data_IF_715863001125
#
_entry.id   IF_715863001125
#
_cell.length_a   1.000
_cell.length_b   1.000
_cell.length_c   1.000
_cell.angle_alpha   90.00
_cell.angle_beta   90.00
_cell.angle_gamma   90.00
#
_symmetry.space_group_name_H-M   'P 1'
#
loop_
_entity.id
_entity.type
_entity.pdbx_description
1 polymer ?
#
# COMPACT_ATOMS: atom_id res chain seq x y z
N UNK A 1 -5.22 -37.88 10.31
CA UNK A 1 -6.50 -36.98 9.71
C UNK A 1 -6.09 -36.05 9.13
N UNK A 2 -5.99 -36.51 7.26
CA UNK A 2 -7.56 -36.63 6.80
C UNK A 2 -7.43 -34.90 6.03
N UNK A 3 -7.67 -33.89 4.66
CA UNK A 3 -7.49 -34.75 3.68
C UNK A 3 -6.48 -33.65 2.70
N UNK A 4 -6.10 -33.86 2.10
CA UNK A 4 -5.02 -33.26 0.79
C UNK A 4 -6.20 -33.33 -0.57
N UNK A 5 -7.11 -32.57 -0.30
CA UNK A 5 -7.98 -32.53 -2.25
C UNK A 5 -6.87 -31.61 -2.84
N UNK A 6 -5.88 -31.88 -3.48
CA UNK A 6 -5.49 -31.61 -4.84
C UNK A 6 -4.48 -32.05 -5.46
N UNK A 7 -5.28 -32.84 -6.20
CA UNK A 7 -4.72 -34.27 -7.12
C UNK A 7 -3.56 -34.30 -7.84
N UNK A 8 -1.91 -33.60 -7.06
CA UNK A 8 -0.85 -33.64 -8.34
C UNK A 8 -0.60 -35.22 -8.09
N UNK A 9 -0.97 -35.99 -9.43
CA UNK A 9 -0.82 -37.46 -9.39
C UNK A 9 0.98 -37.24 -9.28
N UNK A 10 1.28 -38.12 -8.26
CA UNK A 10 2.81 -38.58 -8.19
C UNK A 10 3.21 -39.22 -9.19
N UNK A 11 3.90 -38.44 -10.47
CA UNK A 11 4.23 -39.34 -11.51
C UNK A 11 5.69 -39.59 -11.07
N UNK A 12 6.20 -40.36 -10.74
CA UNK A 12 7.10 -41.06 -11.21
C UNK A 12 7.78 -40.84 -12.02
N UNK A 13 8.92 -40.00 -12.07
CA UNK A 13 9.91 -39.68 -13.44
C UNK A 13 11.24 -40.36 -12.51
N UNK A 14 11.64 -41.52 -12.61
CA UNK A 14 13.12 -42.19 -12.47
C UNK A 14 13.55 -41.76 -14.13
N UNK A 15 14.47 -40.67 -14.05
CA UNK A 15 15.12 -40.24 -14.71
C UNK A 15 15.19 -39.09 -15.28
N UNK A 16 15.12 -37.58 -14.74
CA UNK A 16 15.64 -36.65 -15.15
C UNK A 16 16.85 -36.23 -15.21
N UNK A 17 17.65 -35.85 -16.45
CA UNK A 17 19.11 -35.44 -16.27
C UNK A 17 19.20 -34.27 -14.96
N UNK A 18 20.10 -34.44 -14.14
CA UNK A 18 20.24 -33.17 -12.97
C UNK A 18 20.32 -31.75 -13.33
N UNK A 19 19.71 -31.10 -15.03
CA UNK A 19 19.83 -29.75 -14.72
C UNK A 19 18.35 -29.33 -14.73
N UNK A 20 17.21 -30.20 -14.96
CA UNK A 20 15.89 -30.16 -14.26
C UNK A 20 15.86 -29.93 -13.11
N UNK A 21 16.56 -30.14 -12.27
CA UNK A 21 16.12 -29.69 -10.69
C UNK A 21 16.30 -28.34 -10.29
N UNK A 22 17.49 -28.13 -11.40
CA UNK A 22 17.78 -26.45 -10.96
C UNK A 22 16.57 -25.31 -11.55
N UNK A 23 16.20 -25.64 -12.69
CA UNK A 23 15.10 -24.78 -12.87
C UNK A 23 14.11 -24.85 -11.90
N UNK A 24 13.48 -26.06 -11.43
CA UNK A 24 12.10 -26.16 -10.48
C UNK A 24 12.81 -25.55 -9.26
N UNK A 25 14.15 -25.30 -8.65
CA UNK A 25 14.20 -24.92 -7.45
C UNK A 25 14.20 -22.80 -7.98
N UNK A 26 14.98 -23.00 -8.90
CA UNK A 26 14.67 -21.30 -9.46
C UNK A 26 13.68 -20.94 -9.04
N UNK A 27 12.71 -21.75 -10.03
CA UNK A 27 11.25 -20.86 -10.27
C UNK A 27 10.60 -21.09 -8.17
N UNK A 28 10.98 -22.23 -7.52
CA UNK A 28 10.32 -21.92 -5.92
C UNK A 28 10.94 -21.10 -5.40
N UNK A 29 12.76 -20.25 -6.03
CA UNK A 29 13.00 -19.54 -5.19
C UNK A 29 13.10 -18.06 -5.81
N UNK A 30 12.32 -18.16 -7.10
CA UNK A 30 11.94 -16.55 -7.71
C UNK A 30 9.90 -16.39 -6.80
N UNK A 31 9.86 -17.44 -6.67
CA UNK A 31 8.12 -17.34 -6.18
C UNK A 31 8.51 -16.82 -4.99
N UNK A 32 9.70 -17.32 -4.01
CA UNK A 32 9.64 -16.71 -2.71
C UNK A 32 10.45 -15.43 -2.43
N UNK A 33 11.13 -14.78 -3.17
CA UNK A 33 11.62 -13.59 -3.35
C UNK A 33 10.46 -12.49 -3.33
N UNK A 34 9.49 -13.03 -4.30
CA UNK A 34 8.66 -11.36 -4.29
C UNK A 34 7.50 -11.69 -3.29
N UNK A 35 7.53 -12.89 -2.32
CA UNK A 35 6.47 -12.62 -0.90
C UNK A 35 7.15 -11.53 -0.49
N UNK A 36 8.83 -11.47 -0.44
CA UNK A 36 9.46 -10.83 1.02
C UNK A 36 9.50 -9.38 0.70
N UNK A 37 9.19 -8.79 -0.75
CA UNK A 37 9.18 -7.43 -0.68
C UNK A 37 8.24 -6.48 -0.72
N UNK A 38 7.00 -7.37 -0.95
CA UNK A 38 5.87 -6.36 -0.61
C UNK A 38 5.72 -6.08 0.60
N UNK A 39 5.89 -7.01 1.66
CA UNK A 39 6.20 -6.16 2.80
C UNK A 39 7.25 -4.41 3.45
N UNK A 40 7.71 -4.60 2.42
CA UNK A 40 8.77 -3.37 2.76
C UNK A 40 8.08 -2.17 2.03
N UNK A 41 7.07 -2.20 1.31
CA UNK A 41 6.70 -1.23 -0.01
C UNK A 41 5.88 -0.42 1.28
N UNK A 42 5.08 -0.62 2.39
CA UNK A 42 4.48 0.41 3.28
C UNK A 42 5.12 0.77 4.14
N UNK A 43 5.78 1.85 4.15
CA UNK A 43 6.75 2.57 4.51
C UNK A 43 6.42 4.13 5.61
N UNK A 44 5.49 4.85 4.89
CA UNK A 44 4.61 5.90 5.22
C UNK A 44 3.44 6.42 5.84
N UNK A 45 3.02 6.51 6.74
CA UNK A 45 1.90 6.52 7.45
C UNK A 45 1.48 8.47 6.51
N UNK A 46 0.19 8.37 5.88
CA UNK A 46 -0.59 9.45 5.17
C UNK A 46 -1.35 9.86 6.41
N UNK A 47 -1.46 11.06 6.89
CA UNK A 47 -2.25 11.40 8.10
C UNK A 47 -3.39 12.61 7.38
N UNK A 48 -4.56 12.99 7.73
CA UNK A 48 -5.31 13.70 7.33
C UNK A 48 -5.67 14.43 8.35
N UNK A 49 -5.90 15.61 8.69
CA UNK A 49 -6.67 16.56 9.11
C UNK A 49 -8.02 17.16 8.48
N UNK A 50 -8.90 16.08 8.85
CA UNK A 50 -10.49 16.62 7.78
C UNK A 50 -10.90 17.42 8.63
N UNK A 51 -11.26 17.86 10.01
CA UNK A 51 -11.61 19.04 11.27
C UNK A 51 -10.99 20.49 10.04
N UNK A 52 -9.74 20.62 9.94
CA UNK A 52 -9.40 21.38 9.45
C UNK A 52 -9.34 21.84 7.76
N UNK A 53 -10.01 20.63 7.27
CA UNK A 53 -9.99 20.72 5.52
C UNK A 53 -11.14 22.02 5.20
N UNK A 54 -10.75 22.73 4.45
CA UNK A 54 -11.78 23.70 3.71
C UNK A 54 -12.06 23.23 2.50
N UNK A 55 -12.11 21.72 2.13
CA UNK A 55 -12.84 21.25 0.52
C UNK A 55 -11.94 22.21 -0.63
N UNK A 56 -10.79 22.73 -0.75
CA UNK A 56 -10.66 22.64 -1.99
C UNK A 56 -10.63 22.06 -3.07
N UNK A 57 -10.62 20.56 -3.33
CA UNK A 57 -10.38 19.20 -3.65
C UNK A 57 -9.13 19.42 -4.70
N UNK A 58 -8.47 19.94 -4.30
CA UNK A 58 -6.88 19.47 -4.70
C UNK A 58 -6.30 18.68 -4.71
N UNK A 59 -6.00 18.15 -3.64
CA UNK A 59 -5.50 17.09 -3.32
C UNK A 59 -6.28 15.48 -4.06
N UNK A 60 -7.89 15.40 -4.32
CA UNK A 60 -8.34 15.04 -5.66
C UNK A 60 -8.07 15.14 -6.90
N UNK A 61 -7.68 16.08 -7.08
CA UNK A 61 -7.04 17.00 -8.77
C UNK A 61 -5.78 15.96 -8.96
N UNK A 62 -4.66 15.85 -7.76
CA UNK A 62 -3.55 15.28 -7.73
C UNK A 62 -3.30 14.31 -7.65
N UNK A 63 -4.31 13.41 -6.56
CA UNK A 63 -4.12 12.32 -6.34
C UNK A 63 -5.69 11.22 -6.13
N UNK A 64 -6.36 11.14 -7.31
CA UNK A 64 -7.80 10.81 -7.86
C UNK A 64 -8.00 9.23 -6.61
N UNK A 65 -6.90 8.58 -7.06
CA UNK A 65 -7.11 7.50 -6.55
C UNK A 65 -7.00 7.05 -4.94
N UNK A 66 -6.76 8.12 -4.44
CA UNK A 66 -6.28 8.11 -2.79
C UNK A 66 -7.33 9.37 -2.00
N UNK A 67 -7.85 10.17 -2.87
CA UNK A 67 -8.52 11.16 -2.55
C UNK A 67 -9.79 11.30 -2.91
N UNK A 68 -11.15 11.49 -2.24
CA UNK A 68 -12.15 11.80 -2.65
C UNK A 68 -13.45 12.51 -1.90
N UNK A 69 -14.05 13.69 -3.12
CA UNK A 69 -14.50 14.68 -2.39
C UNK A 69 -15.74 14.62 -1.25
N UNK A 70 -16.38 14.23 -0.38
CA UNK A 70 -17.11 14.00 0.04
C UNK A 70 -18.49 14.85 0.34
N UNK A 71 -19.68 14.47 0.16
CA UNK A 71 -20.91 15.60 0.23
C UNK A 71 -21.18 16.55 1.11
N UNK A 72 -20.50 16.41 2.54
CA UNK A 72 -19.87 17.47 3.34
C UNK A 72 -19.38 18.47 2.50
N UNK A 73 -18.36 18.14 1.54
CA UNK A 73 -17.68 19.23 0.72
C UNK A 73 -16.36 19.32 1.77
N UNK A 74 -15.91 18.35 1.91
CA UNK A 74 -14.48 17.89 2.41
C UNK A 74 -13.89 16.69 2.02
N UNK A 75 -12.77 16.73 1.68
CA UNK A 75 -12.07 15.65 1.15
C UNK A 75 -11.99 14.89 2.17
N UNK A 76 -11.95 13.20 1.76
CA UNK A 76 -11.47 12.11 2.82
C UNK A 76 -10.54 11.57 1.75
N UNK A 77 -9.88 10.22 2.69
CA UNK A 77 -9.02 8.90 2.77
C UNK A 77 -9.40 7.99 2.25
N UNK A 78 -9.92 7.47 0.47
CA UNK A 78 -10.43 6.48 -0.12
C UNK A 78 -10.10 5.24 1.06
N UNK A 79 -11.20 4.15 0.97
CA UNK A 79 -10.92 3.02 1.91
C UNK A 79 -10.16 3.41 3.40
N UNK A 80 -10.02 4.53 3.84
CA UNK A 80 -9.91 5.11 5.23
C UNK A 80 -10.77 5.17 6.34
N UNK A 81 -11.09 4.75 7.45
CA UNK A 81 -11.97 5.00 7.88
C UNK A 81 -11.66 6.69 9.18
N UNK A 82 -12.68 6.90 9.79
CA UNK A 82 -12.41 8.45 10.47
C UNK A 82 -12.17 8.06 12.16
N UNK A 83 -11.28 8.96 12.62
CA UNK A 83 -10.83 8.37 14.01
C UNK A 83 -12.02 9.44 14.77
N UNK A 84 -11.93 9.32 16.35
CA UNK A 84 -12.52 10.02 17.26
C UNK A 84 -12.58 11.45 17.14
N UNK A 85 -11.33 11.97 16.53
CA UNK A 85 -10.89 13.33 16.91
C UNK A 85 -11.37 13.77 14.91
N UNK A 86 -11.72 12.85 14.64
CA UNK A 86 -11.79 13.51 13.08
C UNK A 86 -10.68 13.51 12.01
N UNK A 87 -9.17 13.24 12.38
CA UNK A 87 -8.35 12.49 11.36
C UNK A 87 -9.01 11.06 11.12
N UNK A 88 -8.01 11.20 9.94
CA UNK A 88 -8.18 9.88 9.01
C UNK A 88 -6.08 9.36 9.13
N UNK A 89 -5.98 8.17 9.17
CA UNK A 89 -5.04 8.23 8.73
C UNK A 89 -4.67 6.62 7.72
N UNK A 90 -3.86 6.47 7.22
CA UNK A 90 -3.30 5.70 6.27
C UNK A 90 -2.44 5.15 6.16
N UNK A 91 -1.67 3.69 5.72
CA UNK A 91 -0.46 3.51 5.44
C UNK A 91 -0.48 3.38 4.20
N UNK A 92 0.54 3.95 3.26
CA UNK A 92 0.87 3.62 2.23
C UNK A 92 2.15 3.48 1.47
N UNK A 93 2.08 2.89 0.11
CA UNK A 93 3.43 2.28 -0.55
C UNK A 93 4.58 3.40 -0.86
N UNK A 94 5.40 3.52 -0.96
CA UNK A 94 6.63 3.93 -0.83
C UNK A 94 6.31 4.69 -2.96
N UNK A 95 5.84 3.93 -4.06
CA UNK A 95 5.54 4.26 -4.79
C UNK A 95 4.15 5.24 -4.61
N UNK A 96 3.73 5.29 -3.73
CA UNK A 96 2.41 6.64 -3.61
C UNK A 96 3.20 7.16 -3.22
N UNK A 97 4.23 7.71 -1.79
CA UNK A 97 4.64 8.40 -1.36
C UNK A 97 4.90 10.28 -2.45
N UNK A 98 5.09 9.70 -3.68
CA UNK A 98 5.20 10.76 -4.41
C UNK A 98 3.75 12.14 -4.77
N UNK A 99 2.83 10.62 -5.12
CA UNK A 99 1.61 11.72 -5.61
C UNK A 99 0.77 11.77 -4.15
N UNK A 100 0.70 11.33 -2.96
CA UNK A 100 0.41 12.01 -1.97
C UNK A 100 1.20 13.21 -1.54
N UNK A 101 2.61 13.42 -1.75
CA UNK A 101 3.13 14.33 -1.75
C UNK A 101 2.97 15.58 -2.04
N UNK A 102 2.73 15.26 -3.17
CA UNK A 102 2.01 16.53 -4.60
C UNK A 102 0.87 16.91 -4.25
N UNK A 103 -0.26 16.42 -3.46
CA UNK A 103 -1.41 16.64 -3.03
C UNK A 103 -1.06 17.35 -1.87
N UNK A 104 -0.33 17.13 -0.79
CA UNK A 104 -0.10 17.78 0.55
C UNK A 104 0.66 18.89 -0.14
N UNK A 105 1.27 19.27 -0.60
CA UNK A 105 2.39 20.60 -1.19
C UNK A 105 0.96 21.53 -1.94
N UNK A 106 0.10 20.79 -2.59
CA UNK A 106 -1.39 21.46 -3.03
C UNK A 106 -2.27 22.16 -2.09
N UNK A 107 -1.67 21.33 -1.13
CA UNK A 107 -3.42 21.65 -0.31
C UNK A 107 -2.89 23.75 0.71
N UNK A 108 -3.81 24.36 0.22
CA UNK A 108 -3.77 25.93 0.52
C UNK A 108 -3.41 26.04 2.17
N UNK A 109 -4.25 24.76 3.25
CA UNK A 109 -4.36 24.90 4.66
C UNK A 109 -3.21 23.80 4.90
N UNK A 110 -2.20 23.10 4.31
CA UNK A 110 -1.72 21.92 5.17
C UNK A 110 -2.01 21.20 5.53
N UNK A 111 -3.21 20.67 5.65
CA UNK A 111 -3.92 19.52 6.05
C UNK A 111 -3.24 17.95 6.27
N UNK A 112 -2.82 17.98 5.08
CA UNK A 112 -2.30 16.57 5.00
C UNK A 112 -0.64 16.65 5.36
N UNK A 113 -0.50 15.79 5.79
CA UNK A 113 1.08 15.04 6.48
C UNK A 113 1.08 13.84 6.18
N UNK A 114 2.85 13.69 6.11
CA UNK A 114 3.21 12.55 5.68
C UNK A 114 4.28 11.89 6.76
N UNK A 115 3.78 11.04 7.20
CA UNK A 115 4.94 10.77 8.33
C UNK A 115 5.93 8.89 7.89
N UNK A 116 7.05 8.98 8.10
CA UNK A 116 7.80 7.62 7.82
C UNK A 116 7.19 6.50 9.39
N UNK A 117 7.16 5.41 8.87
CA UNK A 117 6.11 4.39 10.22
C UNK A 117 7.92 3.90 11.00
N UNK A 118 9.13 4.22 10.08
CA UNK A 118 10.06 3.47 10.85
C UNK A 118 10.42 4.87 11.82
N UNK A 119 10.74 5.37 11.46
CA UNK A 119 11.56 7.11 11.86
C UNK A 119 10.86 7.63 12.98
N UNK A 120 9.27 7.73 12.63
CA UNK A 120 8.44 8.30 13.17
C UNK A 120 8.54 10.23 12.50
N UNK A 121 9.65 10.68 12.05
CA UNK A 121 9.66 11.98 11.21
C UNK A 121 8.61 12.41 10.31
N UNK A 122 8.29 13.46 10.69
CA UNK A 122 7.11 14.18 9.35
C UNK A 122 7.81 14.91 8.71
N UNK A 123 7.48 14.53 7.70
CA UNK A 123 8.36 14.77 6.10
C UNK A 123 7.69 16.34 5.75
N UNK A 124 6.60 16.54 6.14
CA UNK A 124 5.37 17.56 5.31
C UNK A 124 4.45 18.29 6.71
#
# INVERSE_FOLDING_TARGET
MLELTNGVRLALWDGMPKQCFFIYFISIIMETTVELEKETERKFILLHDRPNCIGCAACEAVAPDFWEMNEDGKSDIKGCGRRKDGWQEKEIEEGDFAQNKDAAESCPVNVIHLANRETGEKII
#
